data_IF_490937231447
#
_entry.id   IF_490937231447
#
_cell.length_a   1.000
_cell.length_b   1.000
_cell.length_c   1.000
_cell.angle_alpha   90.00
_cell.angle_beta   90.00
_cell.angle_gamma   90.00
#
_symmetry.space_group_name_H-M   'P 1'
#
loop_
_entity.id
_entity.type
_entity.pdbx_description
1 polymer ?
#
# COMPACT_ATOMS: atom_id res chain seq x y z
N UNK A 1 12.56 1.81 -9.87
CA UNK A 1 12.17 2.16 -8.68
C UNK A 1 13.14 2.99 -7.49
N UNK A 2 14.61 2.87 -7.46
CA UNK A 2 15.63 3.87 -6.75
C UNK A 2 15.56 5.32 -7.43
N UNK A 3 15.92 5.88 -8.92
CA UNK A 3 15.71 6.82 -9.34
C UNK A 3 14.12 7.53 -9.35
N UNK A 4 13.21 6.63 -9.53
CA UNK A 4 11.75 7.29 -9.88
C UNK A 4 10.99 7.87 -8.36
N UNK A 5 11.98 7.27 -7.29
CA UNK A 5 11.70 8.16 -5.75
C UNK A 5 12.68 9.04 -5.56
N UNK A 6 13.85 9.08 -6.38
CA UNK A 6 14.99 10.32 -6.26
C UNK A 6 14.53 11.91 -5.52
N UNK A 7 13.30 11.99 -5.91
CA UNK A 7 12.98 13.67 -5.09
C UNK A 7 11.78 13.26 -4.42
N UNK A 8 11.59 12.21 -3.68
CA UNK A 8 10.53 12.24 -3.16
C UNK A 8 11.10 11.78 -2.03
N UNK A 9 10.85 12.52 -0.86
CA UNK A 9 10.77 12.40 0.97
C UNK A 9 9.63 12.08 1.71
N UNK A 10 9.63 10.26 2.11
CA UNK A 10 8.70 9.60 2.39
C UNK A 10 7.41 9.50 1.58
N UNK A 11 6.54 8.45 2.16
CA UNK A 11 5.18 7.89 1.06
C UNK A 11 5.28 7.43 0.23
N UNK A 12 6.34 6.26 0.26
CA UNK A 12 6.47 5.67 -0.74
C UNK A 12 5.48 4.24 -1.16
N UNK A 13 4.90 4.18 -0.05
CA UNK A 13 3.97 2.84 0.18
C UNK A 13 2.53 3.74 0.01
N UNK A 14 1.20 3.11 -0.73
CA UNK A 14 0.09 3.37 -0.14
C UNK A 14 -0.91 2.33 0.17
N UNK A 15 -1.26 2.42 1.24
CA UNK A 15 -2.25 1.41 1.76
C UNK A 15 -3.60 1.66 1.35
N UNK A 16 -4.55 1.23 0.43
CA UNK A 16 -5.85 1.10 0.37
C UNK A 16 -6.66 -0.42 0.70
N UNK A 17 -7.86 0.05 1.57
CA UNK A 17 -8.53 -0.82 2.89
C UNK A 17 -9.47 -1.51 1.48
N UNK A 18 -9.37 -2.92 1.30
CA UNK A 18 -10.42 -3.93 0.99
C UNK A 18 -11.53 -4.06 1.39
N UNK A 19 -11.60 -4.01 2.99
CA UNK A 19 -12.70 -4.37 3.84
C UNK A 19 -12.49 -6.03 4.13
N UNK A 20 -13.06 -6.74 4.83
CA UNK A 20 -12.60 -7.93 5.67
C UNK A 20 -13.15 -8.93 4.33
N UNK A 21 -12.04 -10.32 5.07
CA UNK A 21 -11.72 -11.65 4.20
C UNK A 21 -12.63 -12.29 4.94
N UNK A 22 -13.37 -13.33 3.26
CA UNK A 22 -14.50 -14.41 4.03
C UNK A 22 -13.76 -15.30 4.43
N UNK A 23 -13.95 -15.60 5.54
CA UNK A 23 -13.63 -17.24 6.49
C UNK A 23 -13.63 -16.75 7.83
N UNK A 24 -12.56 -15.70 7.99
CA UNK A 24 -12.02 -14.86 9.03
C UNK A 24 -12.46 -13.73 9.49
N UNK A 25 -12.70 -12.46 8.54
CA UNK A 25 -14.16 -11.70 9.01
C UNK A 25 -12.31 -10.83 9.35
N UNK A 26 -10.93 -10.98 9.09
CA UNK A 26 -10.07 -10.24 9.45
C UNK A 26 -10.14 -9.05 8.41
N UNK A 27 -9.96 -7.70 8.34
CA UNK A 27 -9.40 -6.86 8.03
C UNK A 27 -8.43 -6.80 7.06
N UNK A 28 -9.12 -6.52 5.84
CA UNK A 28 -7.57 -6.82 4.38
C UNK A 28 -7.40 -5.24 3.97
N UNK A 29 -6.38 -5.00 3.57
CA UNK A 29 -5.58 -3.85 2.50
C UNK A 29 -4.43 -4.05 1.62
N UNK A 30 -4.64 -3.55 0.79
CA UNK A 30 -3.75 -3.71 -0.44
C UNK A 30 -2.30 -2.62 0.02
N UNK A 31 -1.50 -2.87 -0.11
CA UNK A 31 -0.18 -2.13 -0.05
C UNK A 31 0.66 -2.08 -1.23
N UNK A 32 0.76 -1.16 -2.17
CA UNK A 32 1.34 -0.84 -3.59
C UNK A 32 2.49 0.44 -3.30
N UNK A 33 3.46 -0.20 -4.56
CA UNK A 33 4.58 0.96 -4.03
C UNK A 33 3.45 2.77 -4.90
N UNK A 34 3.98 3.29 -4.55
CA UNK A 34 3.27 4.72 -4.78
C UNK A 34 4.33 5.70 -6.06
N UNK A 35 4.14 5.21 -7.74
CA UNK A 35 5.12 6.37 -8.70
C UNK A 35 5.54 6.92 -8.33
#
# INVERSE_FOLDING_TARGET
IAPEYAERNGGYTRIIRTGVRRGDAAETAIIELVK
#
